data_IF_865756213126
#
_entry.id   IF_865756213126
#
_cell.length_a   1.000
_cell.length_b   1.000
_cell.length_c   1.000
_cell.angle_alpha   90.00
_cell.angle_beta   90.00
_cell.angle_gamma   90.00
#
_symmetry.space_group_name_H-M   'P 1'
#
loop_
_entity.id
_entity.type
_entity.pdbx_description
1 polymer ?
#
# COMPACT_ATOMS: atom_id res chain seq x y z
N UNK A 1 -91.59 31.38 0.13
CA UNK A 1 -91.57 31.89 1.59
C UNK A 1 -90.76 31.00 2.18
N UNK A 2 -89.94 32.03 3.16
CA UNK A 2 -88.47 31.34 3.79
C UNK A 2 -88.88 30.20 4.52
N UNK A 3 -87.51 29.08 4.53
CA UNK A 3 -86.94 28.14 5.27
C UNK A 3 -86.03 28.75 6.45
N UNK A 4 -86.56 28.95 7.90
CA UNK A 4 -85.77 28.86 8.89
C UNK A 4 -85.60 28.01 9.64
N UNK A 5 -83.49 27.79 9.33
CA UNK A 5 -82.98 27.05 10.78
C UNK A 5 -83.45 26.47 12.14
N UNK A 6 -82.89 25.45 12.10
CA UNK A 6 -82.60 25.09 13.74
C UNK A 6 -81.80 24.00 13.54
N UNK A 7 -80.52 24.56 13.76
CA UNK A 7 -79.56 23.07 14.46
C UNK A 7 -79.53 22.85 15.63
N UNK A 8 -78.81 21.21 15.97
CA UNK A 8 -77.83 20.91 17.12
C UNK A 8 -77.22 19.47 16.84
N UNK A 9 -75.87 20.34 17.20
CA UNK A 9 -74.80 19.21 17.33
C UNK A 9 -74.96 17.65 17.93
N UNK A 10 -73.91 17.28 17.65
CA UNK A 10 -72.78 16.09 17.86
C UNK A 10 -71.53 16.57 17.30
N UNK A 11 -70.89 17.18 18.23
CA UNK A 11 -69.17 17.16 17.90
C UNK A 11 -68.52 16.13 18.94
N UNK A 12 -67.26 15.71 17.62
CA UNK A 12 -65.70 15.45 18.39
C UNK A 12 -65.39 13.87 19.26
N UNK A 13 -64.81 13.63 18.85
CA UNK A 13 -63.39 13.30 18.60
C UNK A 13 -63.00 11.93 18.39
N UNK A 14 -62.35 12.39 16.98
CA UNK A 14 -61.47 11.48 16.44
C UNK A 14 -59.59 11.51 16.28
N UNK A 15 -58.91 11.10 16.99
CA UNK A 15 -57.50 11.74 17.39
C UNK A 15 -56.45 10.76 16.89
N UNK A 16 -56.13 11.45 15.71
CA UNK A 16 -55.34 11.30 15.07
C UNK A 16 -53.86 11.10 15.52
N UNK A 17 -53.35 9.95 15.88
CA UNK A 17 -51.99 9.92 16.19
C UNK A 17 -50.79 9.71 15.11
N UNK A 18 -50.25 10.46 14.48
CA UNK A 18 -49.29 10.19 13.23
C UNK A 18 -48.54 9.88 14.14
N UNK A 19 -48.06 8.61 13.51
CA UNK A 19 -46.61 7.77 13.89
C UNK A 19 -45.84 8.69 13.15
N UNK A 20 -44.37 9.22 13.19
CA UNK A 20 -43.61 9.61 12.32
C UNK A 20 -42.91 8.30 11.44
N UNK A 21 -43.49 8.23 10.50
CA UNK A 21 -42.23 7.20 9.61
C UNK A 21 -41.01 8.06 10.13
N UNK A 22 -39.84 7.54 10.40
CA UNK A 22 -38.86 8.24 10.14
C UNK A 22 -38.11 7.25 8.79
N UNK A 23 -37.57 8.19 7.79
CA UNK A 23 -37.16 7.13 6.83
C UNK A 23 -35.92 6.52 7.29
N UNK A 24 -36.04 4.95 6.48
CA UNK A 24 -34.88 4.31 6.07
C UNK A 24 -33.67 4.98 5.55
N UNK A 25 -32.37 4.82 6.14
CA UNK A 25 -31.45 5.08 5.24
C UNK A 25 -31.29 5.07 3.78
N UNK A 26 -31.39 5.95 2.95
CA UNK A 26 -31.38 5.78 1.54
C UNK A 26 -29.89 4.34 1.11
N UNK A 27 -29.98 3.21 0.42
CA UNK A 27 -29.11 2.50 -0.05
C UNK A 27 -27.64 2.44 -0.60
N UNK A 28 -27.56 3.92 -1.16
CA UNK A 28 -26.34 4.88 -1.29
C UNK A 28 -25.93 4.16 -0.12
N UNK A 29 -26.30 4.78 1.40
CA UNK A 29 -25.28 5.04 2.15
C UNK A 29 -25.15 3.31 3.13
N UNK A 30 -25.88 2.49 2.60
CA UNK A 30 -25.44 0.34 2.51
C UNK A 30 -24.50 0.52 2.15
N UNK A 31 -24.55 1.11 0.50
CA UNK A 31 -23.46 0.42 -0.23
C UNK A 31 -22.07 1.07 0.25
N UNK A 32 -22.03 2.39 0.60
CA UNK A 32 -20.89 2.95 0.87
C UNK A 32 -20.17 2.20 2.48
N UNK A 33 -20.82 1.95 3.29
CA UNK A 33 -20.60 1.00 4.21
C UNK A 33 -20.23 -0.61 3.89
N UNK A 34 -20.87 -1.01 2.69
CA UNK A 34 -20.17 -2.38 2.32
C UNK A 34 -18.97 -2.34 1.33
N UNK A 35 -18.66 -1.45 0.97
CA UNK A 35 -17.21 -0.80 0.04
C UNK A 35 -16.10 -0.54 1.30
N UNK A 36 -16.72 -0.22 2.44
CA UNK A 36 -15.53 0.21 3.57
C UNK A 36 -15.12 -1.19 4.56
N UNK A 37 -15.08 -2.37 4.09
CA UNK A 37 -14.83 -3.17 5.24
C UNK A 37 -13.30 -3.11 6.05
N UNK A 38 -12.79 -2.05 5.49
CA UNK A 38 -10.94 -2.01 6.63
C UNK A 38 -11.53 -0.82 7.14
N UNK A 39 -12.59 0.12 6.78
CA UNK A 39 -12.28 1.53 7.19
C UNK A 39 -11.36 2.22 6.22
N UNK A 40 -10.68 1.68 5.38
CA UNK A 40 -9.85 2.79 4.98
C UNK A 40 -10.95 4.11 3.61
N UNK A 41 -9.92 5.00 2.57
CA UNK A 41 -10.94 5.43 1.85
C UNK A 41 -12.56 6.49 2.39
N UNK A 42 -12.15 6.46 3.99
CA UNK A 42 -13.30 7.76 4.12
C UNK A 42 -12.60 9.02 3.65
N UNK A 43 -13.12 9.80 2.45
CA UNK A 43 -12.81 10.80 2.09
C UNK A 43 -13.57 12.41 2.83
N UNK A 44 -14.20 11.66 4.27
CA UNK A 44 -15.06 12.78 5.11
C UNK A 44 -13.78 12.61 6.60
N UNK A 45 -13.15 11.86 6.16
CA UNK A 45 -11.55 11.71 7.72
C UNK A 45 -10.91 13.07 7.54
N UNK A 46 -10.96 13.37 9.03
CA UNK A 46 -9.80 14.76 8.88
C UNK A 46 -9.07 14.42 10.09
N UNK A 47 -7.71 14.74 10.32
CA UNK A 47 -6.75 15.03 11.50
C UNK A 47 -6.32 16.45 11.40
N UNK A 48 -6.19 16.96 12.72
CA UNK A 48 -5.20 17.78 13.12
C UNK A 48 -4.01 17.68 13.24
N UNK A 49 -3.89 16.24 13.94
CA UNK A 49 -2.41 16.10 14.12
C UNK A 49 -1.65 15.57 12.77
N UNK A 50 -2.29 14.90 12.07
CA UNK A 50 -1.90 14.14 10.96
C UNK A 50 -2.54 14.83 9.81
N UNK A 51 -2.71 16.31 9.07
CA UNK A 51 -3.36 16.51 8.17
C UNK A 51 -3.19 16.34 6.95
N UNK A 52 -1.93 15.59 6.40
CA UNK A 52 -2.29 14.74 5.46
C UNK A 52 -2.73 13.36 5.01
N UNK A 53 -3.78 13.23 4.25
CA UNK A 53 -3.92 11.82 3.96
C UNK A 53 -2.72 10.96 3.53
N UNK A 54 -2.81 9.48 3.83
CA UNK A 54 -1.85 8.58 3.58
C UNK A 54 -2.28 7.70 2.70
N UNK A 55 -1.84 7.19 1.29
CA UNK A 55 -2.02 6.56 0.37
C UNK A 55 -1.18 5.18 0.17
N UNK A 56 -1.46 4.68 0.75
CA UNK A 56 -1.09 2.78 0.84
C UNK A 56 -0.76 2.31 -0.47
N UNK A 57 0.53 2.14 -1.23
CA UNK A 57 0.68 1.24 -2.21
C UNK A 57 1.85 -0.44 -1.92
N UNK A 58 0.10 -1.54 -2.20
CA UNK A 58 0.48 -2.75 -2.02
C UNK A 58 1.93 -3.06 -2.80
N UNK A 59 2.58 -4.48 -2.14
CA UNK A 59 3.05 -5.08 -2.95
C UNK A 59 2.94 -5.86 -4.03
N UNK A 60 3.65 -6.31 -4.48
CA UNK A 60 3.59 -7.43 -6.00
C UNK A 60 2.40 -8.60 -5.40
N UNK A 61 1.60 -8.88 -6.59
CA UNK A 61 0.58 -9.57 -6.00
C UNK A 61 -0.46 -9.23 -4.65
N UNK A 62 -0.61 -8.29 -4.36
CA UNK A 62 -0.71 -7.82 -3.19
C UNK A 62 -2.52 -7.07 -3.69
N UNK A 63 -3.00 -6.16 -2.56
CA UNK A 63 -4.07 -5.20 -3.40
C UNK A 63 -4.19 -4.53 -1.96
N UNK A 64 -5.42 -3.84 -1.92
CA UNK A 64 -6.07 -2.75 -0.79
C UNK A 64 -5.95 -3.49 0.55
N UNK A 65 -6.29 -4.41 0.50
CA UNK A 65 -6.78 -5.44 1.41
C UNK A 65 -5.12 -6.00 2.35
N UNK A 66 -4.67 -6.86 1.52
CA UNK A 66 -3.90 -7.54 1.98
C UNK A 66 -2.38 -6.87 1.41
N UNK A 67 -1.43 -7.43 2.24
CA UNK A 67 0.16 -6.61 2.38
C UNK A 67 -0.38 -5.31 3.74
N UNK A 68 -0.25 -4.02 3.01
CA UNK A 68 -0.81 -3.43 3.89
C UNK A 68 -1.58 -2.36 4.66
N UNK A 69 -2.95 -3.53 4.81
CA UNK A 69 -3.91 -3.03 4.80
C UNK A 69 -4.04 -3.29 6.93
N UNK A 70 -3.44 -4.64 7.41
CA UNK A 70 -3.26 -4.57 9.13
C UNK A 70 -2.23 -3.30 9.41
N UNK A 71 -1.15 -1.95 9.05
CA UNK A 71 -0.57 -1.00 8.93
C UNK A 71 -1.62 -0.06 8.55
N UNK A 72 -2.33 0.20 7.56
CA UNK A 72 -3.38 1.20 7.30
C UNK A 72 -4.54 1.31 8.42
N UNK A 73 -5.26 -0.33 9.61
CA UNK A 73 -6.11 -0.04 9.70
C UNK A 73 -5.12 0.75 11.60
N UNK A 74 -4.08 0.26 11.91
CA UNK A 74 -3.10 0.65 12.85
C UNK A 74 -3.02 2.15 12.82
N UNK A 75 -2.46 2.53 11.61
CA UNK A 75 -2.53 4.19 11.63
C UNK A 75 -3.82 5.00 11.82
N UNK A 76 -4.23 4.66 11.19
CA UNK A 76 -5.86 4.91 11.29
C UNK A 76 -6.77 4.38 13.47
N UNK A 77 -5.65 3.97 13.89
CA UNK A 77 -5.91 4.34 15.16
C UNK A 77 -5.36 5.13 15.75
N UNK A 78 -3.91 5.58 15.23
CA UNK A 78 -3.38 6.15 15.28
C UNK A 78 -3.43 7.80 14.67
N UNK A 79 -4.96 8.25 13.96
CA UNK A 79 -5.25 9.61 13.96
C UNK A 79 -4.80 9.81 12.79
N UNK A 80 -4.23 8.68 12.09
CA UNK A 80 -4.21 9.13 9.91
C UNK A 80 -5.39 8.64 9.87
N UNK A 81 -5.68 9.55 8.24
CA UNK A 81 -6.69 9.13 7.17
C UNK A 81 -6.09 8.39 6.04
N UNK A 82 -6.54 6.84 6.15
CA UNK A 82 -5.74 6.50 5.19
C UNK A 82 -6.48 5.70 4.30
N UNK A 83 -5.76 5.97 2.85
CA UNK A 83 -6.87 5.43 1.45
C UNK A 83 -5.94 4.26 0.78
N UNK A 84 -6.16 3.67 0.19
CA UNK A 84 -5.88 2.40 -0.58
C UNK A 84 -6.47 2.11 -1.56
N UNK A 85 -6.01 1.59 -2.91
CA UNK A 85 -6.53 1.04 -4.21
C UNK A 85 -5.85 -0.39 -4.51
N UNK A 86 -6.54 -1.26 -5.14
CA UNK A 86 -5.65 -2.30 -5.79
C UNK A 86 -5.47 -1.93 -7.26
N UNK A 87 -4.64 -1.74 -8.04
CA UNK A 87 -4.04 -1.37 -9.30
C UNK A 87 -2.85 -2.28 -9.81
N UNK A 88 -3.01 -2.31 -10.66
CA UNK A 88 -2.03 -3.22 -11.96
C UNK A 88 -2.42 -4.75 -11.83
N UNK A 89 -3.73 -4.96 -11.75
CA UNK A 89 -4.66 -5.80 -11.52
C UNK A 89 -5.44 -6.30 -12.63
N UNK A 90 -5.30 -7.42 -13.35
CA UNK A 90 -6.22 -7.85 -14.71
C UNK A 90 -7.72 -7.50 -14.53
N UNK A 91 -8.74 -7.33 -15.59
CA UNK A 91 -10.05 -7.31 -15.35
C UNK A 91 -10.37 -8.18 -14.04
N UNK A 92 -11.50 -8.06 -13.12
CA UNK A 92 -12.07 -9.06 -11.96
C UNK A 92 -11.09 -9.48 -10.93
N UNK A 93 -9.70 -9.30 -11.51
CA UNK A 93 -8.91 -10.28 -10.60
C UNK A 93 -8.53 -9.32 -8.87
N UNK A 94 -8.76 -9.57 -7.90
CA UNK A 94 -8.05 -9.30 -6.88
C UNK A 94 -6.90 -8.87 -6.02
N UNK A 95 -5.99 -9.67 -7.40
CA UNK A 95 -4.54 -9.38 -7.24
C UNK A 95 -4.01 -8.58 -8.17
N UNK A 96 -3.06 -7.36 -7.42
CA UNK A 96 -2.63 -6.65 -8.25
C UNK A 96 -0.93 -6.44 -8.00
N UNK A 97 -0.80 -5.28 -8.85
CA UNK A 97 0.69 -5.29 -8.71
C UNK A 97 1.47 -6.25 -9.74
N UNK A 98 0.31 -6.73 -10.87
CA UNK A 98 0.90 -7.43 -12.18
C UNK A 98 0.96 -6.94 -13.48
N UNK A 99 0.81 -5.60 -13.70
CA UNK A 99 0.47 -4.72 -14.87
C UNK A 99 2.21 -4.20 -14.51
N UNK A 100 2.77 -3.68 -15.91
CA UNK A 100 3.79 -2.90 -16.21
C UNK A 100 3.86 -1.70 -14.93
N UNK A 101 4.96 -1.45 -13.93
CA UNK A 101 5.05 -0.60 -13.17
C UNK A 101 4.50 0.63 -13.84
N UNK A 102 4.95 1.61 -14.91
CA UNK A 102 4.65 2.82 -16.20
C UNK A 102 2.90 2.69 -16.43
N UNK A 103 2.49 1.23 -16.80
CA UNK A 103 1.01 1.11 -16.78
C UNK A 103 0.24 1.46 -15.80
N UNK A 104 0.87 0.57 -14.35
CA UNK A 104 -0.12 0.90 -13.23
C UNK A 104 0.15 2.54 -12.74
N UNK A 105 1.28 2.89 -13.07
CA UNK A 105 1.63 4.60 -12.48
C UNK A 105 0.21 5.58 -12.30
N UNK A 106 -0.15 5.44 -13.50
CA UNK A 106 -1.48 7.00 -14.05
C UNK A 106 -2.78 6.27 -13.31
N UNK A 107 -3.04 4.96 -13.31
CA UNK A 107 -3.89 4.69 -11.95
C UNK A 107 -3.96 5.25 -10.74
N UNK A 108 -2.32 4.90 -10.05
CA UNK A 108 -2.01 5.66 -9.29
C UNK A 108 -2.00 7.17 -8.32
N UNK A 109 -1.44 7.65 -9.62
CA UNK A 109 -1.33 8.97 -9.49
C UNK A 109 -3.04 9.55 -9.87
N UNK A 110 -3.84 9.05 -10.94
CA UNK A 110 -5.26 9.38 -10.81
C UNK A 110 -5.96 9.51 -9.14
N UNK A 111 -5.71 8.24 -8.71
CA UNK A 111 -5.97 7.93 -7.57
C UNK A 111 -5.57 8.98 -6.02
N UNK A 112 -4.54 9.39 -6.29
CA UNK A 112 -3.95 10.16 -5.46
C UNK A 112 -4.45 11.46 -5.69
N UNK A 113 -4.61 11.98 -7.01
CA UNK A 113 -5.34 13.24 -6.97
C UNK A 113 -6.30 13.11 -7.35
N UNK A 114 -7.86 12.39 -7.09
CA UNK A 114 -8.85 12.56 -6.10
C UNK A 114 -8.91 12.12 -5.31
N UNK A 115 -8.04 11.44 -4.26
CA UNK A 115 -7.87 11.96 -2.80
C UNK A 115 -7.53 13.27 -2.30
N UNK A 116 -6.44 13.88 -3.04
CA UNK A 116 -6.61 15.06 -2.44
C UNK A 116 -7.46 16.26 -2.56
N UNK A 117 -8.34 16.34 -3.68
CA UNK A 117 -9.35 16.99 -4.53
C UNK A 117 -10.39 16.76 -3.15
N UNK A 118 -10.61 15.30 -2.70
CA UNK A 118 -12.19 14.97 -2.33
C UNK A 118 -11.99 14.92 -1.20
N UNK A 119 -10.35 15.02 -0.14
CA UNK A 119 -10.09 15.79 1.39
C UNK A 119 -10.18 16.88 1.35
N UNK A 120 -9.74 17.66 0.26
CA UNK A 120 -9.87 19.07 -0.09
C UNK A 120 -8.40 18.98 0.31
N UNK A 121 -7.07 17.85 0.88
CA UNK A 121 -5.72 18.16 1.76
C UNK A 121 -5.10 19.26 0.04
N UNK A 122 -4.20 19.70 0.48
CA UNK A 122 -2.92 20.05 -0.31
C UNK A 122 -2.27 19.32 -0.54
N UNK A 123 -1.59 18.84 0.03
CA UNK A 123 -0.71 17.61 0.29
C UNK A 123 -1.41 16.20 0.31
N UNK A 124 -0.60 14.98 -0.23
CA UNK A 124 -0.74 13.81 0.92
C UNK A 124 0.49 13.08 0.87
N UNK A 125 0.88 12.52 1.69
CA UNK A 125 2.09 11.20 2.08
C UNK A 125 1.86 9.95 1.33
N UNK A 126 2.62 9.09 0.99
CA UNK A 126 2.98 8.09 0.67
C UNK A 126 3.48 6.74 1.41
N UNK A 127 2.59 5.74 1.50
CA UNK A 127 3.38 4.27 1.88
C UNK A 127 3.16 3.49 1.07
N UNK A 128 4.61 2.84 0.92
CA UNK A 128 4.49 1.48 -0.34
C UNK A 128 5.02 0.84 0.52
N UNK A 129 5.27 -0.49 0.13
CA UNK A 129 5.85 -1.88 0.14
C UNK A 129 6.11 -2.32 -1.13
N UNK A 130 7.33 -2.81 -1.42
CA UNK A 130 8.29 -3.59 -2.20
C UNK A 130 8.04 -3.01 -4.10
N UNK A 131 6.83 -3.24 -4.43
CA UNK A 131 7.04 -3.25 -5.94
C UNK A 131 6.00 -1.63 -5.32
N UNK A 132 4.98 -1.67 -4.31
CA UNK A 132 4.39 -0.19 -3.98
C UNK A 132 5.05 0.76 -3.48
N UNK A 133 6.38 0.19 -3.13
CA UNK A 133 7.56 1.45 -2.67
C UNK A 133 7.95 2.34 -3.68
N UNK A 134 8.32 1.33 -4.62
CA UNK A 134 8.78 1.54 -6.19
C UNK A 134 8.01 2.43 -6.54
N UNK A 135 6.25 2.31 -7.05
CA UNK A 135 5.40 3.06 -7.65
C UNK A 135 5.47 4.56 -6.47
N UNK A 136 5.92 4.48 -5.30
CA UNK A 136 5.71 5.50 -4.39
C UNK A 136 6.53 6.33 -4.83
N UNK A 137 7.79 6.05 -5.21
CA UNK A 137 8.88 6.65 -5.58
C UNK A 137 8.73 7.57 -7.28
N UNK A 138 8.29 6.35 -7.99
CA UNK A 138 7.95 6.50 -9.85
C UNK A 138 6.86 7.35 -10.15
N UNK A 139 6.00 7.29 -9.26
CA UNK A 139 4.74 7.86 -9.55
C UNK A 139 4.85 9.73 -9.45
N UNK A 140 5.32 9.84 -8.32
CA UNK A 140 5.48 11.74 -8.06
C UNK A 140 6.28 12.11 -9.33
N UNK A 141 7.83 11.49 -10.05
CA UNK A 141 8.67 11.86 -10.72
C UNK A 141 7.83 11.53 -12.27
N UNK A 142 6.99 10.66 -12.59
CA UNK A 142 6.33 10.12 -14.18
C UNK A 142 4.89 10.84 -14.53
N UNK A 143 4.27 10.83 -13.53
CA UNK A 143 2.92 11.19 -13.52
C UNK A 143 2.89 12.75 -13.42
N UNK A 144 2.23 13.33 -14.55
CA UNK A 144 2.14 14.58 -14.86
C UNK A 144 1.57 15.10 -13.88
N UNK A 145 1.89 16.34 -13.03
CA UNK A 145 0.98 17.28 -11.86
C UNK A 145 0.65 16.22 -10.41
N UNK A 146 1.56 15.24 -9.84
CA UNK A 146 1.69 14.53 -9.03
C UNK A 146 2.11 15.16 -8.22
N UNK A 147 3.68 15.07 -8.58
CA UNK A 147 4.98 15.80 -8.02
C UNK A 147 4.49 16.71 -6.63
N UNK A 148 3.62 17.58 -7.15
CA UNK A 148 3.40 19.33 -6.28
C UNK A 148 2.22 18.66 -5.09
N UNK A 149 1.44 17.37 -5.39
CA UNK A 149 0.33 17.15 -3.82
C UNK A 149 1.15 15.79 -2.98
N UNK A 150 2.45 15.77 -3.32
CA UNK A 150 3.28 14.76 -2.27
C UNK A 150 4.54 15.19 -1.66
N UNK A 151 4.01 15.69 -0.10
CA UNK A 151 4.41 15.93 0.88
C UNK A 151 5.70 14.71 1.27
N UNK A 152 5.45 13.79 1.97
CA UNK A 152 6.23 12.81 2.33
C UNK A 152 6.18 11.50 1.77
N UNK A 153 7.09 10.46 1.52
CA UNK A 153 6.98 8.95 1.21
C UNK A 153 7.64 8.32 2.33
N UNK A 154 7.04 7.40 2.51
CA UNK A 154 7.33 6.15 3.62
C UNK A 154 7.61 5.27 2.42
N UNK A 155 9.10 4.57 1.61
CA UNK A 155 9.57 3.61 0.76
C UNK A 155 9.81 2.31 1.32
N UNK A 156 9.09 1.61 1.96
CA UNK A 156 9.30 -0.15 2.76
C UNK A 156 9.95 -0.67 1.86
N UNK A 157 10.99 -1.38 1.54
CA UNK A 157 11.91 -2.41 1.21
C UNK A 157 11.73 -2.25 -0.27
N UNK A 158 11.87 -0.98 -1.33
CA UNK A 158 11.52 -0.57 -2.49
C UNK A 158 12.23 -1.46 -3.73
N UNK A 159 11.91 -2.10 -4.31
CA UNK A 159 12.91 -2.36 -5.52
C UNK A 159 13.56 -1.17 -6.51
N UNK A 160 14.32 -0.07 -5.83
CA UNK A 160 14.67 1.12 -6.58
C UNK A 160 15.48 0.68 -7.03
N UNK A 161 16.25 -0.36 -6.66
CA UNK A 161 17.53 -0.30 -8.16
C UNK A 161 17.52 -2.20 -8.55
N UNK A 162 16.34 -2.65 -8.13
CA UNK A 162 15.97 -3.97 -8.90
C UNK A 162 16.14 -4.60 -7.78
N UNK A 163 15.63 -6.27 -7.95
CA UNK A 163 15.95 -7.38 -7.33
C UNK A 163 16.79 -8.58 -8.67
N UNK A 164 16.96 -9.82 -8.58
CA UNK A 164 17.27 -10.57 -9.30
C UNK A 164 15.90 -10.82 -9.71
N UNK A 165 16.43 -11.53 -10.80
CA UNK A 165 15.06 -12.25 -11.74
C UNK A 165 15.20 -14.14 -10.91
N UNK A 166 15.95 -14.60 -10.06
CA UNK A 166 16.11 -15.49 -9.22
C UNK A 166 15.03 -15.20 -8.11
N UNK A 167 15.41 -14.28 -7.54
CA UNK A 167 14.53 -13.88 -6.20
C UNK A 167 13.46 -13.52 -6.57
N UNK A 168 13.05 -12.70 -7.65
CA UNK A 168 11.88 -12.34 -8.03
C UNK A 168 11.18 -13.81 -8.39
N UNK A 169 11.30 -14.59 -8.91
CA UNK A 169 10.54 -15.70 -9.23
C UNK A 169 10.63 -16.71 -7.66
N UNK A 170 11.29 -16.26 -7.15
CA UNK A 170 11.27 -17.65 -5.46
C UNK A 170 10.00 -16.57 -4.74
N UNK A 171 10.42 -15.20 -5.13
CA UNK A 171 9.03 -14.57 -4.57
C UNK A 171 8.05 -14.74 -4.87
N UNK A 172 7.38 -14.77 -6.41
CA UNK A 172 6.27 -14.93 -6.60
C UNK A 172 5.92 -17.05 -6.56
N UNK A 173 6.46 -17.66 -6.67
CA UNK A 173 6.28 -19.05 -6.44
C UNK A 173 5.81 -18.94 -4.91
N UNK A 174 6.57 -18.28 -4.17
CA UNK A 174 6.38 -18.57 -2.23
C UNK A 174 5.10 -17.46 -2.49
N UNK A 175 4.42 -16.55 -3.03
CA UNK A 175 2.95 -16.08 -2.67
C UNK A 175 2.51 -17.05 -3.70
N UNK A 176 2.33 -17.59 -4.46
CA UNK A 176 1.41 -18.75 -5.44
C UNK A 176 1.45 -19.67 -4.20
N UNK A 177 2.52 -20.28 -3.33
CA UNK A 177 1.95 -21.57 -2.55
C UNK A 177 1.23 -20.63 -1.04
N UNK A 178 1.12 -19.82 -0.81
CA UNK A 178 1.07 -18.75 0.41
C UNK A 178 -0.70 -18.75 0.06
N UNK A 179 -1.35 -18.41 -1.26
CA UNK A 179 -2.67 -17.58 -1.34
C UNK A 179 -3.19 -19.08 -1.88
N UNK A 180 -3.33 -20.20 -2.44
CA UNK A 180 -3.77 -21.05 -3.13
C UNK A 180 -3.94 -20.60 -4.81
N UNK A 181 -4.42 -21.65 -5.72
CA UNK A 181 -4.44 -21.39 -6.94
C UNK A 181 -4.53 -20.62 -7.63
N UNK A 182 -5.15 -19.55 -7.54
CA UNK A 182 -5.48 -18.56 -7.83
C UNK A 182 -4.46 -17.03 -8.06
N UNK A 183 -3.60 -17.09 -7.37
CA UNK A 183 -2.50 -16.02 -7.86
C UNK A 183 -1.50 -17.21 -8.94
N UNK A 184 -1.48 -18.41 -8.77
CA UNK A 184 -0.33 -19.03 -10.04
C UNK A 184 -1.58 -18.98 -11.34
N UNK A 185 -3.16 -19.42 -11.25
CA UNK A 185 -3.67 -19.36 -12.76
C UNK A 185 -3.83 -17.74 -13.21
N UNK A 186 -3.69 -16.66 -12.18
CA UNK A 186 -3.92 -15.71 -12.48
C UNK A 186 -2.32 -15.19 -13.02
N UNK A 187 -1.41 -15.89 -12.91
CA UNK A 187 0.11 -15.40 -13.43
C UNK A 187 0.23 -16.55 -14.56
N UNK A 188 -0.50 -17.39 -14.96
CA UNK A 188 -0.24 -18.43 -16.28
C UNK A 188 -1.12 -17.93 -17.10
N UNK A 189 -2.10 -17.06 -17.18
CA UNK A 189 -3.60 -16.46 -17.96
C UNK A 189 -2.70 -15.03 -18.23
N UNK A 190 -2.41 -14.15 -17.58
CA UNK A 190 -1.93 -12.93 -17.67
C UNK A 190 -0.56 -12.17 -17.69
N UNK A 191 0.92 -13.83 -16.95
CA UNK A 191 1.50 -13.26 -16.64
C UNK A 191 2.07 -12.80 -15.41
N UNK A 192 3.50 -12.12 -15.11
CA UNK A 192 3.70 -11.18 -14.31
C UNK A 192 4.67 -9.95 -14.79
N UNK A 193 3.86 -8.93 -15.45
CA UNK A 193 4.59 -7.65 -15.67
C UNK A 193 5.33 -6.92 -15.63
N UNK A 194 5.01 -6.79 -14.13
CA UNK A 194 5.55 -5.83 -13.08
C UNK A 194 6.86 -6.79 -13.01
N UNK A 195 7.06 -8.08 -12.84
CA UNK A 195 8.12 -8.71 -12.91
C UNK A 195 9.40 -8.52 -13.74
N UNK A 196 9.22 -8.33 -14.95
CA UNK A 196 10.32 -7.78 -15.89
C UNK A 196 11.24 -6.47 -15.72
N UNK A 197 9.94 -5.31 -15.27
CA UNK A 197 10.68 -4.29 -14.54
C UNK A 197 11.57 -3.63 -13.35
N UNK A 198 11.14 -5.03 -12.34
CA UNK A 198 11.76 -5.39 -11.14
C UNK A 198 13.11 -5.48 -11.24
N UNK A 199 13.25 -6.31 -12.23
CA UNK A 199 14.65 -7.21 -12.49
C UNK A 199 15.44 -5.45 -12.62
N UNK A 200 16.79 -5.95 -11.94
CA UNK A 200 18.01 -5.21 -12.10
C UNK A 200 18.67 -4.80 -13.45
N UNK A 201 18.93 -3.57 -14.08
CA UNK A 201 18.85 -3.39 -15.32
C UNK A 201 17.79 -2.97 -16.14
N UNK A 202 16.73 -3.33 -15.79
CA UNK A 202 15.64 -3.28 -16.32
C UNK A 202 15.15 -1.57 -17.45
N UNK A 203 14.78 -1.52 -18.67
CA UNK A 203 14.49 0.00 -18.92
C UNK A 203 14.04 0.40 -18.23
N UNK A 204 12.76 0.37 -17.08
CA UNK A 204 12.10 1.07 -16.16
C UNK A 204 13.04 1.38 -14.91
N UNK A 205 14.15 0.59 -14.58
CA UNK A 205 14.50 1.24 -13.72
C UNK A 205 16.26 2.13 -14.07
N UNK A 206 16.46 1.56 -15.00
CA UNK A 206 17.42 2.76 -15.70
C UNK A 206 16.45 3.85 -16.04
N UNK A 207 15.36 4.66 -16.96
CA UNK A 207 14.49 5.36 -16.91
C UNK A 207 14.44 5.82 -15.16
N UNK A 208 13.94 5.48 -14.45
CA UNK A 208 13.62 5.78 -12.69
C UNK A 208 15.29 6.56 -12.48
N UNK A 209 16.44 5.93 -12.73
CA UNK A 209 17.58 6.40 -12.36
C UNK A 209 17.99 7.42 -13.06
N UNK A 210 17.16 8.34 -14.24
CA UNK A 210 17.49 9.27 -14.95
C UNK A 210 17.46 10.53 -14.25
N UNK A 211 18.73 10.91 -13.77
CA UNK A 211 17.85 12.48 -13.25
C UNK A 211 17.52 12.29 -11.84
N UNK A 212 17.42 13.16 -11.10
CA UNK A 212 16.78 13.20 -9.14
C UNK A 212 15.39 12.18 -9.57
N UNK A 213 15.47 11.22 -8.37
CA UNK A 213 14.58 10.27 -8.47
C UNK A 213 13.46 11.08 -7.26
N UNK A 214 14.32 11.98 -6.50
CA UNK A 214 13.78 12.80 -5.31
C UNK A 214 12.87 14.07 -5.86
N UNK A 215 11.26 14.33 -5.68
CA UNK A 215 11.01 14.91 -6.32
C UNK A 215 10.62 16.33 -5.57
N UNK A 216 11.53 17.87 -5.99
CA UNK A 216 11.28 18.92 -5.12
C UNK A 216 10.42 18.91 -4.21
N UNK A 217 10.60 19.30 -2.72
CA UNK A 217 9.33 19.53 -1.73
C UNK A 217 9.18 18.49 -1.43
N UNK A 218 9.54 17.02 -1.75
CA UNK A 218 9.27 15.80 -1.41
C UNK A 218 10.35 15.31 -0.31
N UNK A 219 9.28 15.01 1.14
CA UNK A 219 10.46 14.28 2.12
C UNK A 219 10.45 13.02 1.98
N UNK A 220 11.31 11.76 1.31
CA UNK A 220 11.54 10.30 1.73
C UNK A 220 12.56 10.34 2.43
N UNK A 221 11.63 8.41 3.27
CA UNK A 221 12.28 8.02 4.18
C UNK A 221 12.45 6.37 3.24
N UNK A 222 13.09 6.09 3.27
CA UNK A 222 13.88 4.89 3.00
C UNK A 222 13.86 3.39 3.99
N UNK A 223 12.96 2.77 4.11
CA UNK A 223 13.39 1.33 5.56
C UNK A 223 13.63 0.17 4.66
N UNK A 224 14.81 -0.77 4.89
CA UNK A 224 15.01 -1.47 4.21
C UNK A 224 15.10 -2.22 5.38
N UNK A 225 15.50 -4.11 5.46
CA UNK A 225 16.08 -4.77 6.69
C UNK A 225 17.38 -5.33 5.77
N UNK A 226 18.05 -5.78 6.43
CA UNK A 226 19.59 -6.18 6.34
C UNK A 226 19.32 -7.88 6.64
N UNK A 227 17.98 -8.26 6.49
CA UNK A 227 17.47 -9.63 6.59
C UNK A 227 16.73 -9.69 5.09
N UNK A 228 16.91 -8.81 4.09
CA UNK A 228 16.04 -8.54 2.96
C UNK A 228 16.84 -9.97 1.89
N UNK A 229 15.92 -11.02 1.62
CA UNK A 229 16.72 -11.85 0.52
C UNK A 229 16.11 -11.79 -0.80
N UNK A 230 15.21 -10.80 -0.82
CA UNK A 230 14.51 -10.84 -2.34
C UNK A 230 15.47 -9.07 -2.47
N UNK A 231 14.99 -8.20 -2.15
CA UNK A 231 15.86 -6.77 -2.42
C UNK A 231 17.48 -7.47 -1.94
N UNK A 232 18.17 -7.47 -3.13
CA UNK A 232 19.32 -7.94 -2.71
C UNK A 232 21.18 -7.41 -3.75
N UNK A 233 21.48 -6.80 -2.87
CA UNK A 233 21.95 -6.70 -1.80
C UNK A 233 21.15 -5.56 -0.79
N UNK A 234 20.46 -5.87 0.72
CA UNK A 234 19.57 -4.59 0.93
C UNK A 234 19.64 -3.14 1.00
N UNK A 235 20.97 -2.86 0.94
CA UNK A 235 20.98 -1.43 0.55
C UNK A 235 20.88 -0.57 -1.04
N UNK A 236 20.63 -1.81 -1.82
CA UNK A 236 19.75 -1.17 -3.24
C UNK A 236 18.73 -0.72 -3.08
N UNK A 237 17.80 -0.87 -2.17
CA UNK A 237 16.93 -0.37 -1.95
C UNK A 237 16.72 0.98 -2.09
N UNK A 238 17.57 1.31 -0.83
CA UNK A 238 18.16 2.97 -0.34
C UNK A 238 18.70 4.10 -2.14
N UNK A 239 17.84 5.21 -1.68
CA UNK A 239 18.03 6.17 -2.49
C UNK A 239 18.80 7.06 -2.23
N UNK A 240 20.28 7.29 -2.98
CA UNK A 240 21.29 8.08 -2.32
C UNK A 240 21.40 9.78 -2.71
N UNK A 241 20.60 10.66 -2.29
CA UNK A 241 19.91 11.55 -2.87
C UNK A 241 19.75 12.70 -1.43
N UNK A 242 20.36 13.68 -1.57
CA UNK A 242 20.28 15.04 -0.64
C UNK A 242 18.75 14.77 -0.31
N UNK A 243 18.87 14.77 1.52
CA UNK A 243 17.79 15.09 2.04
C UNK A 243 16.64 13.06 2.41
N UNK A 244 17.51 12.53 1.29
CA UNK A 244 16.50 11.46 2.09
C UNK A 244 17.35 10.84 3.36
N UNK A 245 16.50 10.38 3.54
CA UNK A 245 17.03 9.09 4.94
C UNK A 245 16.40 8.00 4.41
N UNK A 246 17.65 7.01 4.83
CA UNK A 246 17.93 5.71 4.41
C UNK A 246 18.03 4.91 5.45
N UNK A 247 17.39 3.86 5.83
CA UNK A 247 17.26 3.15 7.43
C UNK A 247 17.95 2.10 7.76
N UNK A 248 18.48 0.95 7.89
CA UNK A 248 17.69 -0.44 8.04
C UNK A 248 16.72 -0.47 9.29
N UNK A 249 16.10 -1.27 9.39
CA UNK A 249 14.67 -1.41 10.70
C UNK A 249 15.79 -2.30 11.90
N UNK A 250 16.67 -2.94 11.41
CA UNK A 250 17.91 -3.18 12.29
C UNK A 250 19.02 -2.19 13.06
N UNK A 251 19.12 -0.63 12.56
CA UNK A 251 19.74 0.45 12.49
C UNK A 251 18.81 0.82 14.08
N UNK A 252 17.50 0.82 14.32
CA UNK A 252 16.41 1.32 15.40
C UNK A 252 16.52 0.28 16.10
N UNK A 253 16.10 -1.27 16.16
CA UNK A 253 15.52 -2.35 16.48
C UNK A 253 16.81 -3.54 16.70
N UNK A 254 18.15 -3.24 17.04
CA UNK A 254 18.99 -4.44 16.65
C UNK A 254 18.87 -5.57 16.46
N UNK A 255 17.76 -6.35 17.38
CA UNK A 255 17.68 -7.36 17.67
C UNK A 255 16.43 -7.73 16.54
N UNK A 256 15.67 -7.15 15.63
CA UNK A 256 14.73 -7.24 15.34
C UNK A 256 15.30 -8.07 13.37
N UNK A 257 14.24 -9.55 13.46
CA UNK A 257 14.56 -10.18 12.62
C UNK A 257 13.80 -10.36 11.26
N UNK A 258 12.93 -9.10 11.12
CA UNK A 258 12.43 -8.97 10.14
C UNK A 258 12.74 -9.58 8.89
N UNK A 259 12.17 -10.11 7.60
CA UNK A 259 12.44 -10.17 6.39
C UNK A 259 11.91 -8.98 5.63
N UNK A 260 11.85 -9.02 4.21
CA UNK A 260 10.84 -8.47 3.32
C UNK A 260 9.20 -8.56 3.36
N UNK A 261 8.81 -10.18 3.12
CA UNK A 261 7.26 -9.71 3.69
C UNK A 261 6.79 -9.31 5.02
N UNK A 262 7.45 -9.45 6.23
CA UNK A 262 7.52 -9.06 7.42
C UNK A 262 7.41 -8.14 7.65
N UNK A 263 7.99 -6.92 6.95
CA UNK A 263 8.20 -5.21 7.03
C UNK A 263 7.06 -5.08 6.57
N UNK A 264 5.92 -5.11 5.95
CA UNK A 264 4.62 -5.29 5.81
C UNK A 264 3.72 -4.82 6.96
N UNK A 265 4.32 -6.00 7.91
CA UNK A 265 3.03 -6.58 9.10
C UNK A 265 3.92 -6.52 10.26
N UNK A 266 5.10 -5.88 10.78
CA UNK A 266 5.94 -5.87 11.78
C UNK A 266 5.71 -4.65 12.43
N UNK A 267 5.27 -4.84 14.15
CA UNK A 267 4.88 -3.60 14.67
C UNK A 267 5.76 -2.57 14.68
N UNK A 268 7.57 -3.12 14.77
CA UNK A 268 8.58 -2.40 14.80
C UNK A 268 8.62 -1.31 13.45
N UNK A 269 8.27 -2.07 12.07
CA UNK A 269 8.69 -1.08 11.19
C UNK A 269 7.20 -0.27 11.18
N UNK A 270 6.58 -0.40 11.54
CA UNK A 270 4.91 0.37 11.67
C UNK A 270 4.94 1.61 12.78
N UNK A 271 6.06 1.70 13.39
CA UNK A 271 6.21 2.20 14.17
C UNK A 271 7.74 3.47 13.60
N UNK A 272 7.96 2.68 12.79
CA UNK A 272 9.32 3.36 11.96
C UNK A 272 8.04 4.34 10.78
N UNK A 273 7.33 3.64 9.90
CA UNK A 273 6.55 4.45 8.79
C UNK A 273 5.75 5.62 9.77
N UNK A 274 5.14 5.31 11.03
CA UNK A 274 4.35 6.47 11.89
C UNK A 274 5.31 7.66 11.83
N UNK A 275 6.53 7.36 12.81
CA UNK A 275 7.74 8.61 13.39
C UNK A 275 8.12 8.91 11.66
N UNK A 276 8.09 8.62 10.69
CA UNK A 276 8.43 8.77 9.31
C UNK A 276 7.39 9.89 9.03
N UNK A 277 6.45 9.68 8.67
CA UNK A 277 5.19 10.28 8.36
C UNK A 277 4.97 11.77 9.30
N UNK A 278 5.15 11.03 10.42
CA UNK A 278 5.59 12.27 11.63
C UNK A 278 6.77 13.50 11.36
N UNK A 279 7.69 13.19 10.88
CA UNK A 279 8.77 13.95 10.52
C UNK A 279 10.23 13.75 11.23
N UNK A 280 9.58 12.52 12.22
CA UNK A 280 11.01 12.12 13.07
C UNK A 280 11.38 10.92 12.89
N UNK A 281 11.79 10.65 11.53
CA UNK A 281 12.20 8.63 10.87
C UNK A 281 13.46 8.46 11.93
N UNK A 282 12.75 7.33 12.30
CA UNK A 282 14.10 6.42 13.30
C UNK A 282 13.84 7.11 14.87
N UNK A 283 12.60 7.31 14.95
CA UNK A 283 12.45 8.02 16.20
C UNK A 283 12.53 7.06 17.51
N UNK A 284 12.85 7.36 18.53
CA UNK A 284 13.12 6.43 19.83
C UNK A 284 11.86 5.72 20.10
N UNK A 285 11.45 4.20 20.34
CA UNK A 285 10.48 3.34 20.56
C UNK A 285 11.17 2.01 20.83
N UNK A 286 10.40 2.22 21.94
CA UNK A 286 11.10 0.52 22.87
C UNK A 286 10.49 -0.87 21.49
N UNK A 287 11.44 -1.05 21.27
CA UNK A 287 11.47 -2.39 20.61
C UNK A 287 10.65 -3.67 21.03
N UNK A 288 9.64 -4.09 20.11
CA UNK A 288 8.76 -5.23 20.42
C UNK A 288 9.74 -6.35 20.29
N UNK A 289 9.86 -7.62 20.58
CA UNK A 289 10.67 -8.71 20.26
C UNK A 289 10.11 -9.53 18.83
N UNK A 290 10.51 -9.32 18.01
CA UNK A 290 10.39 -10.00 16.58
C UNK A 290 9.40 -10.90 16.21
N UNK A 291 7.96 -11.43 16.06
CA UNK A 291 7.34 -12.15 15.74
C UNK A 291 7.93 -12.76 15.13
N UNK A 292 8.46 -14.49 15.38
CA UNK A 292 9.06 -15.60 14.96
C UNK A 292 8.50 -16.01 13.45
N UNK A 293 7.38 -15.54 13.31
CA UNK A 293 6.61 -16.10 12.07
C UNK A 293 6.82 -15.72 10.88
N UNK A 294 8.15 -14.83 10.57
CA UNK A 294 8.35 -13.90 9.35
C UNK A 294 10.05 -13.99 9.00
N UNK A 295 10.77 -15.34 9.80
CA UNK A 295 12.19 -15.74 9.62
C UNK A 295 12.03 -16.10 8.32
N UNK A 296 12.20 -15.86 7.55
CA UNK A 296 12.32 -16.48 6.19
C UNK A 296 13.82 -17.67 6.01
N UNK A 297 14.55 -17.36 7.15
CA UNK A 297 15.79 -19.05 7.62
C UNK A 297 15.20 -20.14 7.73
N UNK A 298 13.58 -20.53 8.39
CA UNK A 298 13.22 -21.50 8.62
C UNK A 298 12.02 -22.09 7.72
N UNK A 299 12.10 -21.09 6.88
CA UNK A 299 11.11 -21.44 5.68
C UNK A 299 11.60 -22.15 4.47
N UNK A 300 13.03 -22.53 4.20
CA UNK A 300 13.80 -22.69 3.15
C UNK A 300 15.21 -22.78 3.27
N UNK A 301 15.75 -23.26 4.54
CA UNK A 301 17.41 -23.59 4.92
C UNK A 301 17.70 -24.63 4.50
N UNK A 302 17.04 -25.58 3.76
CA UNK A 302 17.72 -26.77 3.04
C UNK A 302 17.39 -26.72 1.61
N UNK A 303 16.18 -26.73 1.27
CA UNK A 303 16.04 -26.81 -0.10
C UNK A 303 16.20 -25.28 -1.06
N UNK A 304 16.08 -24.43 -0.57
CA UNK A 304 16.21 -23.01 -1.26
C UNK A 304 17.79 -22.76 -1.53
N UNK A 305 18.34 -23.28 -0.36
CA UNK A 305 20.13 -23.45 -0.45
C UNK A 305 20.71 -24.06 -1.94
N UNK A 306 20.44 -25.63 -1.69
CA UNK A 306 20.34 -26.58 -2.92
C UNK A 306 19.77 -26.00 -4.11
N UNK A 307 18.43 -25.91 -3.92
CA UNK A 307 17.80 -25.13 -5.24
C UNK A 307 18.59 -24.02 -5.64
N UNK A 308 19.01 -22.63 -5.11
CA UNK A 308 19.39 -21.84 -5.90
C UNK A 308 21.09 -22.36 -6.14
N UNK A 309 21.80 -23.02 -5.17
CA UNK A 309 22.82 -23.99 -5.99
C UNK A 309 22.67 -24.52 -7.43
N UNK A 310 21.54 -24.89 -7.73
CA UNK A 310 21.04 -25.78 -9.21
C UNK A 310 20.79 -24.89 -9.89
N UNK A 311 20.26 -23.77 -9.86
CA UNK A 311 19.76 -22.70 -11.27
C UNK A 311 21.21 -21.59 -11.32
N UNK A 312 22.10 -21.83 -9.69
CA UNK A 312 23.58 -21.32 -10.47
C UNK A 312 24.39 -21.75 -11.49
N UNK A 313 24.18 -23.11 -10.95
CA UNK A 313 24.56 -23.68 -11.92
C UNK A 313 24.42 -23.94 -12.92
N UNK A 314 23.60 -23.72 -13.65
CA UNK A 314 22.71 -23.41 -14.79
C UNK A 314 23.42 -21.93 -15.69
N UNK A 315 23.49 -20.91 -15.10
CA UNK A 315 23.79 -19.73 -15.43
C UNK A 315 25.29 -19.98 -15.98
N UNK A 316 26.26 -20.61 -15.28
CA UNK A 316 27.42 -20.79 -15.76
C UNK A 316 27.74 -21.75 -16.53
N UNK A 317 26.62 -22.78 -16.80
CA UNK A 317 26.99 -23.49 -17.99
C UNK A 317 26.68 -23.46 -19.68
N UNK A 318 26.14 -21.93 -20.00
CA UNK A 318 25.63 -21.54 -21.14
C UNK A 318 26.60 -20.40 -21.70
N UNK A 319 27.59 -20.18 -21.05
CA UNK A 319 29.19 -19.86 -21.87
C UNK A 319 30.00 -20.52 -22.10
N UNK A 320 29.83 -20.93 -22.94
CA UNK A 320 30.62 -22.40 -23.87
C UNK A 320 30.19 -22.01 -25.51
#
# INVERSE_FOLDING_TARGET
>A
MKTFLAASWAAAIASLVSAAVLPAPAPEAALRRSNNINGDNDYTCRSSTHPNPVVMLHALGGNRIFDLGLLSGWLRLQGFCTFSLTYGNAPGSLIGGLDHVNASAPVIGAFIKNVAQRTGSQHVDLVGHSEGALQALYVPKFVPGVAPLVDRIVSVAPATHGTSLSGLWTLVRLLGRRVEDKIEDVLKRFGCRACVDLVVGSPLLRHLAEGPIVQPNTTVTVIASRRDVFVTPPESAFVREKGVRNLFVQDVCPTDRVGHFGMAVAPNVWRLVRDALGGVPGGNFTCIGGIPLLDAGKLGGDAAEEEVAEITALDEGTGS
#
